data_IF_884743168119
#
_entry.id   IF_884743168119
#
_cell.length_a   1.000
_cell.length_b   1.000
_cell.length_c   1.000
_cell.angle_alpha   90.00
_cell.angle_beta   90.00
_cell.angle_gamma   90.00
#
_symmetry.space_group_name_H-M   'P 1'
#
loop_
_entity.id
_entity.type
_entity.pdbx_description
1 polymer ?
#
# COMPACT_ATOMS: atom_id res chain seq x y z
N UNK A 1 -19.72 18.40 -9.37
CA UNK A 1 -18.33 18.68 -9.01
C UNK A 1 -17.77 17.53 -8.40
N UNK A 2 -16.46 17.43 -8.64
CA UNK A 2 -15.58 16.46 -8.41
C UNK A 2 -14.74 16.78 -6.97
N UNK A 3 -14.73 15.61 -6.30
CA UNK A 3 -13.83 16.23 -4.75
C UNK A 3 -12.22 16.37 -5.30
N UNK A 4 -11.45 17.04 -4.55
CA UNK A 4 -10.12 16.65 -5.01
C UNK A 4 -9.13 16.52 -3.40
N UNK A 5 -8.14 15.61 -3.74
CA UNK A 5 -7.02 15.60 -2.53
C UNK A 5 -5.74 16.40 -2.87
N UNK A 6 -5.22 16.82 -1.77
CA UNK A 6 -4.21 17.65 -2.51
C UNK A 6 -2.54 17.57 -1.62
N UNK A 7 -2.04 17.44 -2.09
CA UNK A 7 -0.41 17.98 -1.33
C UNK A 7 0.19 19.23 -1.81
N UNK A 8 0.88 19.28 -1.02
CA UNK A 8 1.39 20.74 -0.87
C UNK A 8 2.44 21.27 -0.13
N UNK A 9 3.63 21.91 -0.53
CA UNK A 9 5.02 22.50 -0.01
C UNK A 9 6.00 21.06 0.21
N UNK A 10 5.60 20.26 -0.17
CA UNK A 10 6.27 18.41 -0.26
C UNK A 10 7.54 19.10 -0.92
N UNK A 11 8.72 19.23 -0.29
CA UNK A 11 10.13 19.24 -0.69
C UNK A 11 10.86 17.77 -0.44
N UNK A 12 11.59 17.18 -2.02
CA UNK A 12 12.44 16.45 -1.63
C UNK A 12 13.59 16.79 -2.62
N UNK A 13 14.86 16.52 -1.80
CA UNK A 13 15.97 16.16 -2.50
C UNK A 13 16.43 15.43 -3.36
N UNK A 14 16.43 15.44 -4.72
CA UNK A 14 17.11 14.62 -5.65
C UNK A 14 18.52 14.97 -7.07
N UNK A 15 19.10 14.06 -7.54
CA UNK A 15 19.74 14.34 -8.37
C UNK A 15 18.38 14.53 -9.60
N UNK A 16 18.85 15.61 -10.51
CA UNK A 16 17.88 16.06 -11.45
C UNK A 16 18.37 17.25 -12.42
N UNK A 17 18.59 17.19 -13.77
CA UNK A 17 19.07 18.00 -14.53
C UNK A 17 19.67 17.15 -15.82
N UNK A 18 19.12 18.23 -16.69
CA UNK A 18 19.64 17.96 -18.14
C UNK A 18 21.11 18.50 -18.78
N UNK A 19 22.17 19.13 -17.85
CA UNK A 19 23.50 19.51 -17.51
C UNK A 19 24.23 18.30 -17.16
N UNK A 20 25.74 18.27 -17.80
CA UNK A 20 26.33 17.35 -16.95
C UNK A 20 26.78 18.01 -15.76
N UNK A 21 27.41 19.01 -15.64
CA UNK A 21 27.26 20.00 -14.54
C UNK A 21 26.01 20.14 -13.46
N UNK A 22 25.28 19.44 -13.54
CA UNK A 22 23.95 18.77 -12.59
C UNK A 22 23.99 17.46 -11.75
N UNK A 23 24.83 16.82 -12.60
CA UNK A 23 24.99 14.87 -12.44
C UNK A 23 25.97 15.26 -10.92
N UNK A 24 25.14 14.59 -9.75
CA UNK A 24 25.71 14.58 -8.52
C UNK A 24 25.98 15.71 -7.49
N UNK A 25 24.79 15.93 -7.89
CA UNK A 25 24.53 17.60 -7.32
C UNK A 25 23.02 17.27 -6.63
N UNK A 26 22.16 16.79 -5.53
CA UNK A 26 21.52 17.02 -5.52
C UNK A 26 20.85 18.17 -5.45
N UNK A 27 19.63 18.58 -5.53
CA UNK A 27 18.65 20.01 -6.52
C UNK A 27 17.67 19.65 -5.27
N UNK A 28 16.91 20.78 -4.47
CA UNK A 28 15.72 20.72 -3.56
C UNK A 28 14.75 20.66 -4.85
N UNK A 29 13.81 19.94 -5.15
CA UNK A 29 12.21 19.89 -5.74
C UNK A 29 11.08 20.01 -4.80
N UNK A 30 10.56 21.39 -4.99
CA UNK A 30 8.92 21.15 -4.25
C UNK A 30 7.92 20.83 -5.30
N UNK A 31 6.99 20.08 -4.45
CA UNK A 31 6.08 19.71 -5.23
C UNK A 31 4.06 20.58 -4.58
N UNK A 32 3.72 20.41 -5.47
CA UNK A 32 2.05 20.47 -5.25
C UNK A 32 1.26 19.91 -6.03
N UNK A 33 0.53 18.88 -5.81
CA UNK A 33 0.01 18.36 -6.18
C UNK A 33 -2.00 18.02 -6.04
N UNK A 34 -2.73 18.28 -6.99
CA UNK A 34 -4.00 17.76 -6.92
C UNK A 34 -4.59 17.07 -7.36
N UNK A 35 -5.49 15.71 -6.89
CA UNK A 35 -5.87 14.68 -7.87
C UNK A 35 -7.53 14.83 -7.83
N UNK A 36 -7.95 15.42 -9.11
CA UNK A 36 -9.91 15.21 -9.08
C UNK A 36 -9.67 13.56 -9.15
N UNK A 37 -10.75 13.93 -7.97
CA UNK A 37 -11.83 12.17 -7.82
C UNK A 37 -12.84 11.42 -7.84
N UNK A 38 -13.10 10.49 -8.65
CA UNK A 38 -14.35 10.07 -8.31
C UNK A 38 -14.85 9.70 -6.76
N UNK A 39 -16.11 10.52 -6.88
CA UNK A 39 -16.48 10.89 -5.85
C UNK A 39 -17.25 9.27 -5.28
N UNK A 40 -17.33 8.35 -4.05
CA UNK A 40 -17.37 6.92 -3.84
C UNK A 40 -18.18 7.14 -2.35
N UNK A 41 -19.35 6.74 -2.26
CA UNK A 41 -19.99 6.82 -0.55
C UNK A 41 -19.13 4.94 -0.20
N UNK A 42 -18.28 5.45 0.27
CA UNK A 42 -17.11 4.92 1.33
C UNK A 42 -17.30 4.73 2.84
N UNK A 43 -18.20 6.26 3.01
CA UNK A 43 -18.45 6.18 4.49
C UNK A 43 -17.12 6.34 5.13
N UNK A 44 -16.29 6.04 6.42
CA UNK A 44 -15.16 6.18 6.91
C UNK A 44 -14.22 5.17 6.52
N UNK A 45 -14.46 4.19 5.72
CA UNK A 45 -13.23 3.30 4.47
C UNK A 45 -12.59 4.26 4.21
N UNK A 46 -10.81 3.86 4.70
CA UNK A 46 -9.96 4.31 3.89
C UNK A 46 -9.57 3.52 2.57
N UNK A 47 -9.75 2.11 2.55
CA UNK A 47 -9.79 1.47 1.43
C UNK A 47 -10.41 1.89 0.26
N UNK A 48 -11.64 2.25 0.29
CA UNK A 48 -12.50 2.61 -0.61
C UNK A 48 -12.15 3.81 -0.93
N UNK A 49 -11.00 4.84 -0.99
CA UNK A 49 -10.87 6.02 -1.19
C UNK A 49 -9.62 6.35 -1.61
N UNK A 50 -8.99 7.14 -2.69
CA UNK A 50 -7.78 7.53 -2.63
C UNK A 50 -6.97 8.10 -2.01
N UNK A 51 -6.24 7.30 -1.07
CA UNK A 51 -5.07 8.16 0.24
C UNK A 51 -4.68 9.32 -0.04
N UNK A 52 -3.96 10.34 0.43
CA UNK A 52 -3.07 11.45 0.53
C UNK A 52 -1.58 10.88 0.03
N UNK A 53 -1.50 9.34 0.99
CA UNK A 53 -0.48 8.69 0.71
C UNK A 53 0.48 8.35 -0.69
N UNK A 54 -0.80 8.05 -1.54
CA UNK A 54 -0.79 7.92 -2.67
C UNK A 54 0.08 8.70 -3.36
N UNK A 55 -0.14 10.06 -3.22
CA UNK A 55 0.43 11.19 -3.55
C UNK A 55 2.26 10.98 -3.38
N UNK A 56 2.29 11.15 -2.07
CA UNK A 56 3.71 11.03 -1.69
C UNK A 56 4.52 9.79 -2.25
N UNK A 57 3.67 8.52 -2.81
CA UNK A 57 4.22 7.39 -3.12
C UNK A 57 4.75 7.41 -4.53
N UNK A 58 3.70 7.89 -5.17
CA UNK A 58 4.12 8.11 -6.77
C UNK A 58 4.92 9.12 -6.91
N UNK A 59 5.30 10.08 -5.98
CA UNK A 59 6.86 10.92 -5.99
C UNK A 59 7.88 10.22 -5.81
N UNK A 60 7.82 9.29 -4.67
CA UNK A 60 9.16 8.75 -4.01
C UNK A 60 9.21 7.65 -5.21
N UNK A 61 8.32 6.99 -5.89
CA UNK A 61 8.33 5.90 -6.86
C UNK A 61 8.98 6.60 -8.36
N UNK A 62 8.42 7.31 -8.49
CA UNK A 62 9.19 8.48 -9.96
C UNK A 62 10.74 8.46 -9.99
N UNK A 63 10.84 9.01 -8.43
CA UNK A 63 12.05 9.50 -8.05
C UNK A 63 12.93 8.70 -8.09
N UNK A 64 12.48 7.45 -7.74
CA UNK A 64 13.31 6.10 -7.24
C UNK A 64 13.52 5.53 -9.09
N UNK A 65 12.78 5.43 -10.03
CA UNK A 65 13.01 4.64 -11.10
C UNK A 65 14.24 4.76 -11.96
N UNK A 66 14.63 6.29 -12.27
CA UNK A 66 15.51 6.46 -13.13
C UNK A 66 16.23 8.01 -12.51
N UNK A 67 17.47 8.42 -12.98
CA UNK A 67 17.39 9.73 -13.02
C UNK A 67 17.20 10.62 -14.41
N UNK A 68 15.90 11.10 -13.73
CA UNK A 68 15.40 12.49 -14.78
C UNK A 68 15.95 13.25 -15.25
N UNK A 69 15.93 13.94 -16.72
CA UNK A 69 17.00 14.86 -17.15
C UNK A 69 15.49 16.03 -17.05
N UNK A 70 14.66 16.09 -17.02
CA UNK A 70 13.43 17.01 -17.28
C UNK A 70 12.19 16.93 -16.25
N UNK A 71 12.01 17.96 -16.06
CA UNK A 71 10.97 18.07 -15.11
C UNK A 71 10.07 17.77 -15.73
N UNK A 72 9.64 17.54 -16.82
CA UNK A 72 8.67 17.69 -17.48
C UNK A 72 8.31 16.19 -17.09
N UNK A 73 9.45 15.14 -18.02
CA UNK A 73 9.52 13.60 -17.50
C UNK A 73 8.80 13.32 -16.90
N UNK A 74 9.32 13.77 -15.20
CA UNK A 74 9.35 13.44 -14.00
C UNK A 74 7.64 13.51 -13.69
N UNK A 75 7.31 14.69 -14.62
CA UNK A 75 5.76 15.37 -13.98
C UNK A 75 4.99 13.93 -14.81
N UNK A 76 5.24 13.87 -15.94
CA UNK A 76 4.32 12.60 -16.69
C UNK A 76 4.52 11.24 -15.92
N UNK A 77 5.25 10.63 -15.57
CA UNK A 77 5.35 9.91 -14.86
C UNK A 77 4.81 9.98 -13.26
N UNK A 78 5.04 10.64 -12.41
CA UNK A 78 3.81 10.71 -11.25
C UNK A 78 2.36 11.25 -11.81
N UNK A 79 2.21 11.52 -12.65
CA UNK A 79 0.53 12.08 -13.06
C UNK A 79 0.46 10.53 -13.37
N UNK A 80 1.44 9.79 -14.27
CA UNK A 80 0.78 8.12 -14.77
C UNK A 80 0.58 7.29 -14.16
N UNK A 81 1.60 7.22 -12.70
CA UNK A 81 1.04 6.54 -11.65
C UNK A 81 -0.09 6.60 -10.81
N UNK A 82 -0.55 8.31 -10.56
CA UNK A 82 -1.34 8.84 -10.23
C UNK A 82 -2.98 8.51 -10.87
N UNK A 83 -3.03 8.72 -12.20
CA UNK A 83 -4.13 8.43 -12.91
C UNK A 83 -4.45 6.37 -13.08
N UNK A 84 -3.48 5.96 -12.27
CA UNK A 84 -3.39 4.09 -12.83
C UNK A 84 -4.47 4.21 -11.62
N UNK A 85 -4.57 4.73 -10.24
CA UNK A 85 -5.67 4.41 -9.53
C UNK A 85 -6.91 4.56 -9.80
N UNK A 86 -7.75 3.94 -9.75
CA UNK A 86 -9.28 4.03 -10.68
C UNK A 86 -10.15 5.34 -10.24
N UNK A 87 -9.86 5.82 -8.90
CA UNK A 87 -10.89 7.08 -8.76
C UNK A 87 -10.14 8.29 -9.33
N UNK A 88 -9.01 8.25 -9.53
CA UNK A 88 -8.36 9.43 -10.01
C UNK A 88 -8.83 9.72 -11.67
N UNK A 89 -9.41 11.22 -11.58
CA UNK A 89 -10.14 11.95 -12.88
C UNK A 89 -8.77 12.22 -13.73
N UNK A 90 -8.43 13.41 -12.70
CA UNK A 90 -7.25 14.58 -13.11
C UNK A 90 -6.17 15.06 -12.33
N UNK A 91 -5.12 15.07 -12.88
CA UNK A 91 -3.75 15.73 -11.82
C UNK A 91 -3.71 16.82 -12.09
N UNK A 92 -3.57 18.03 -11.51
CA UNK A 92 -2.82 18.85 -11.31
C UNK A 92 -1.46 18.71 -10.82
N UNK A 93 -0.21 19.08 -11.06
CA UNK A 93 1.00 18.83 -10.81
C UNK A 93 1.64 20.16 -10.83
N UNK A 94 2.77 20.46 -10.40
CA UNK A 94 3.66 21.39 -9.88
C UNK A 94 4.68 21.49 -9.46
N UNK A 95 5.99 21.17 -10.10
CA UNK A 95 7.17 20.88 -9.71
C UNK A 95 8.08 22.32 -9.80
N UNK A 96 8.98 22.70 -8.32
CA UNK A 96 9.66 23.58 -8.66
C UNK A 96 11.18 23.16 -8.16
N UNK A 97 12.13 24.15 -8.68
CA UNK A 97 13.02 24.22 -7.85
C UNK A 97 13.35 25.24 -7.39
N UNK A 98 13.41 25.67 -6.19
CA UNK A 98 13.50 26.71 -5.21
C UNK A 98 14.84 27.53 -5.36
N UNK A 99 15.69 26.62 -5.81
CA UNK A 99 17.08 27.44 -4.99
C UNK A 99 17.93 27.54 -6.58
N UNK A 100 17.37 27.73 -7.52
CA UNK A 100 18.36 28.30 -8.75
C UNK A 100 18.64 29.50 -8.89
N UNK A 101 18.04 30.03 -8.37
CA UNK A 101 18.65 31.68 -8.16
C UNK A 101 17.72 32.80 -7.51
N UNK A 102 17.11 34.06 -7.54
CA UNK A 102 16.86 34.31 -6.69
C UNK A 102 15.23 34.71 -6.51
N UNK A 103 14.95 33.45 -7.40
CA UNK A 103 13.63 33.65 -7.89
C UNK A 103 13.11 31.84 -7.82
N UNK A 104 12.09 31.67 -8.14
CA UNK A 104 11.92 29.84 -8.60
C UNK A 104 11.50 29.61 -9.67
N UNK A 105 11.62 28.61 -10.16
CA UNK A 105 11.42 28.20 -11.47
C UNK A 105 10.73 26.61 -11.27
N UNK A 106 10.04 26.00 -12.85
CA UNK A 106 9.20 25.09 -12.39
C UNK A 106 8.14 25.06 -13.33
N UNK A 107 7.47 23.97 -13.48
CA UNK A 107 6.38 23.89 -14.49
C UNK A 107 5.27 23.54 -13.98
N UNK A 108 4.26 23.68 -13.82
CA UNK A 108 2.47 23.20 -13.56
C UNK A 108 2.19 22.39 -14.84
N UNK A 109 1.37 21.15 -15.11
CA UNK A 109 1.25 20.25 -15.59
C UNK A 109 -0.48 19.81 -15.45
N UNK A 110 -1.09 19.52 -16.18
CA UNK A 110 -2.79 18.72 -15.91
C UNK A 110 -2.34 17.56 -17.06
N UNK A 111 -2.92 16.29 -16.55
CA UNK A 111 -3.02 15.68 -17.11
C UNK A 111 -4.52 14.89 -16.86
N UNK A 112 -5.52 14.27 -17.52
CA UNK A 112 -6.52 13.34 -17.06
C UNK A 112 -6.42 12.14 -17.45
N UNK A 113 -7.42 11.22 -16.99
CA UNK A 113 -7.55 9.70 -17.27
C UNK A 113 -7.45 9.51 -18.71
N UNK A 114 -6.56 8.72 -19.59
CA UNK A 114 -7.19 8.37 -20.75
C UNK A 114 -6.17 8.92 -21.60
N UNK A 115 -5.63 10.69 -20.97
CA UNK A 115 -4.27 11.00 -22.07
C UNK A 115 -2.91 10.61 -21.88
N UNK A 116 -3.02 9.87 -20.74
CA UNK A 116 -1.45 9.12 -20.43
C UNK A 116 -1.83 7.43 -20.73
N UNK A 117 -0.74 6.80 -21.33
CA UNK A 117 -0.87 5.53 -21.21
C UNK A 117 -0.46 5.36 -19.38
N UNK A 118 -1.27 4.32 -18.61
CA UNK A 118 -1.30 4.00 -17.42
C UNK A 118 0.08 3.06 -17.64
N UNK A 119 1.04 3.87 -17.15
CA UNK A 119 1.34 2.46 -16.58
C UNK A 119 1.04 1.40 -15.68
N UNK A 120 1.10 0.35 -15.69
CA UNK A 120 0.69 -0.75 -15.27
C UNK A 120 2.03 -1.04 -14.15
N UNK A 121 1.76 -0.38 -12.88
CA UNK A 121 2.58 -0.73 -12.22
C UNK A 121 2.81 -2.37 -11.50
N UNK A 122 3.54 -3.16 -11.99
CA UNK A 122 3.33 -4.27 -11.57
C UNK A 122 3.70 -4.39 -9.75
N UNK A 123 3.24 -4.10 -9.63
CA UNK A 123 2.92 -3.94 -7.93
C UNK A 123 3.58 -5.58 -7.44
N UNK A 124 5.00 -5.62 -7.24
CA UNK A 124 5.75 -6.76 -6.71
C UNK A 124 4.74 -7.37 -5.33
N UNK A 125 3.94 -8.89 -5.20
CA UNK A 125 3.51 -9.27 -4.25
C UNK A 125 4.22 -9.33 -3.08
N UNK A 126 3.52 -8.73 -1.70
CA UNK A 126 4.44 -8.89 -1.04
C UNK A 126 5.01 -10.44 -0.49
N UNK A 127 5.64 -10.41 0.82
CA UNK A 127 6.77 -11.47 0.98
C UNK A 127 4.96 -11.96 2.34
N UNK A 128 4.19 -13.08 2.42
CA UNK A 128 3.44 -13.15 3.07
C UNK A 128 4.04 -14.76 3.88
N UNK A 129 3.56 -14.25 5.00
CA UNK A 129 4.69 -15.06 6.45
C UNK A 129 3.42 -15.65 7.21
N UNK A 130 3.73 -17.14 7.40
CA UNK A 130 2.73 -17.90 8.54
C UNK A 130 3.51 -18.02 9.59
N UNK A 131 3.16 -17.57 10.96
CA UNK A 131 3.64 -17.55 12.11
C UNK A 131 3.33 -18.09 13.01
N UNK A 132 2.04 -18.90 12.65
CA UNK A 132 1.26 -20.18 13.81
C UNK A 132 0.92 -18.90 15.18
N UNK A 133 1.15 -19.85 16.43
CA UNK A 133 0.88 -19.40 17.05
C UNK A 133 2.08 -18.57 18.18
N UNK A 134 3.61 -19.00 17.85
CA UNK A 134 4.76 -18.24 18.82
C UNK A 134 5.52 -17.92 17.88
N UNK A 135 5.59 -18.19 16.53
CA UNK A 135 6.49 -17.31 15.58
C UNK A 135 6.58 -16.00 15.92
N UNK A 136 8.03 -15.03 15.68
CA UNK A 136 7.95 -13.75 15.59
C UNK A 136 8.07 -13.23 14.43
N UNK A 137 7.27 -12.07 14.34
CA UNK A 137 6.70 -11.40 13.34
C UNK A 137 8.15 -10.28 12.84
N UNK A 138 7.82 -11.01 11.21
CA UNK A 138 9.36 -10.55 10.20
C UNK A 138 9.04 -9.29 9.74
N UNK A 139 9.86 -8.87 9.73
CA UNK A 139 9.73 -7.07 9.26
C UNK A 139 9.89 -7.59 7.51
N UNK A 140 9.23 -6.37 6.94
CA UNK A 140 8.88 -6.47 5.72
C UNK A 140 7.73 -7.11 5.07
N UNK A 141 6.93 -8.36 5.65
CA UNK A 141 6.28 -9.06 5.32
C UNK A 141 4.82 -8.93 5.76
N UNK A 142 4.07 -9.44 5.57
CA UNK A 142 2.73 -9.22 5.73
C UNK A 142 2.67 -10.94 6.57
N UNK A 143 2.30 -11.12 8.13
CA UNK A 143 2.53 -11.83 8.81
C UNK A 143 0.95 -12.45 9.64
N UNK A 144 0.51 -13.57 8.91
CA UNK A 144 -0.30 -14.15 9.42
C UNK A 144 -0.24 -14.37 11.20
N UNK A 145 -1.38 -14.94 11.77
CA UNK A 145 -1.39 -15.58 13.27
C UNK A 145 -2.39 -16.53 13.58
N UNK A 146 -1.69 -17.64 13.76
CA UNK A 146 -2.96 -18.42 14.68
C UNK A 146 -3.76 -17.80 16.03
N UNK A 147 -4.77 -18.49 16.54
CA UNK A 147 -5.76 -17.58 17.16
C UNK A 147 -5.67 -19.31 18.38
N UNK A 148 -5.97 -18.61 19.72
CA UNK A 148 -6.25 -19.52 20.34
C UNK A 148 -7.96 -19.85 20.22
N UNK A 149 -8.44 -21.24 20.34
CA UNK A 149 -9.76 -21.11 20.32
C UNK A 149 -10.70 -20.15 20.73
N UNK A 150 -12.13 -19.36 19.80
CA UNK A 150 -12.68 -18.37 20.19
C UNK A 150 -14.12 -19.23 21.13
N UNK A 151 -14.79 -18.17 21.97
CA UNK A 151 -16.01 -19.17 22.76
C UNK A 151 -16.77 -19.49 21.53
N UNK A 152 -17.61 -20.55 22.42
CA UNK A 152 -18.71 -20.96 21.94
C UNK A 152 -19.94 -19.95 21.97
N UNK A 153 -20.63 -19.96 20.64
CA UNK A 153 -22.21 -19.34 20.52
C UNK A 153 -22.30 -20.23 19.53
N UNK A 154 -24.29 -20.36 20.00
CA UNK A 154 -24.83 -21.51 19.45
C UNK A 154 -25.29 -20.88 17.97
N UNK A 155 -25.39 -19.02 17.81
CA UNK A 155 -25.29 -19.11 16.57
C UNK A 155 -24.50 -18.80 15.34
N UNK A 156 -24.30 -19.09 14.43
CA UNK A 156 -23.02 -19.35 13.31
C UNK A 156 -22.62 -17.95 12.86
N UNK A 157 -23.01 -16.96 13.01
CA UNK A 157 -22.55 -15.60 12.51
C UNK A 157 -22.45 -15.60 13.45
N UNK A 158 -22.45 -15.02 14.96
CA UNK A 158 -21.80 -14.77 15.86
C UNK A 158 -20.12 -15.86 16.17
N UNK A 159 -20.22 -17.28 16.00
CA UNK A 159 -19.59 -17.83 16.06
C UNK A 159 -18.17 -17.12 14.80
N UNK A 160 -18.42 -17.47 13.81
CA UNK A 160 -17.83 -16.90 12.83
C UNK A 160 -17.16 -15.26 13.14
N UNK A 161 -18.16 -14.55 13.81
CA UNK A 161 -17.42 -13.32 14.22
C UNK A 161 -16.40 -13.53 15.23
N UNK A 162 -16.80 -13.78 16.17
CA UNK A 162 -15.85 -14.45 17.35
C UNK A 162 -14.19 -14.93 17.03
N UNK A 163 -14.73 -15.86 15.99
CA UNK A 163 -13.59 -16.65 15.53
C UNK A 163 -12.78 -15.20 14.85
N UNK A 164 -13.04 -14.95 14.23
CA UNK A 164 -12.55 -13.12 13.51
C UNK A 164 -11.81 -12.43 14.75
N UNK A 165 -12.47 -12.05 15.23
CA UNK A 165 -11.44 -11.67 16.67
C UNK A 165 -11.23 -11.91 17.04
N UNK A 166 -10.98 -13.51 17.75
CA UNK A 166 -9.81 -14.22 18.21
C UNK A 166 -8.41 -13.63 17.56
N UNK A 167 -8.52 -13.71 16.26
CA UNK A 167 -7.32 -13.83 15.06
C UNK A 167 -6.61 -11.89 15.23
N UNK A 168 -7.95 -11.00 15.31
CA UNK A 168 -7.63 -9.82 15.83
C UNK A 168 -6.70 -9.48 16.82
N UNK A 169 -7.70 -10.10 18.17
CA UNK A 169 -6.41 -10.16 19.45
C UNK A 169 -5.18 -10.57 19.49
N UNK A 170 -5.36 -11.81 18.84
CA UNK A 170 -3.88 -12.16 18.30
C UNK A 170 -3.00 -11.70 17.66
N UNK A 171 -3.20 -10.97 16.79
CA UNK A 171 -2.77 -9.76 16.38
C UNK A 171 -2.20 -8.95 16.99
N UNK A 172 -2.91 -8.31 17.69
CA UNK A 172 -2.50 -7.03 18.52
C UNK A 172 -1.39 -7.10 19.84
N UNK A 173 -2.02 -8.73 20.20
CA UNK A 173 -0.78 -9.18 21.08
C UNK A 173 0.83 -9.25 20.81
N UNK A 174 1.05 -9.22 19.08
CA UNK A 174 1.69 -9.28 18.43
C UNK A 174 2.43 -7.66 18.05
N UNK A 175 1.78 -6.73 18.85
CA UNK A 175 2.39 -5.52 18.74
C UNK A 175 3.53 -4.94 19.74
N UNK A 176 4.41 -4.23 18.85
CA UNK A 176 5.91 -3.84 20.00
C UNK A 176 6.44 -2.88 18.64
N UNK A 177 7.88 -2.53 19.22
CA UNK A 177 8.83 -1.77 18.14
C UNK A 177 9.16 -2.21 16.61
N UNK A 178 9.07 -1.67 15.96
CA UNK A 178 8.78 -1.85 14.32
C UNK A 178 7.88 -2.97 13.98
N UNK A 179 6.46 -2.91 14.53
CA UNK A 179 5.80 -3.56 14.31
C UNK A 179 4.65 -2.79 14.22
N UNK A 180 3.55 -3.38 13.43
CA UNK A 180 2.14 -2.95 12.78
C UNK A 180 0.79 -3.71 12.18
N UNK A 181 0.07 -3.39 13.59
CA UNK A 181 -1.28 -4.20 13.03
C UNK A 181 -1.75 -3.30 11.57
N UNK A 182 -2.72 -4.31 10.84
CA UNK A 182 -3.26 -3.79 9.98
C UNK A 182 -4.12 -4.75 9.30
N UNK A 183 -5.31 -3.80 9.48
CA UNK A 183 -6.92 -4.28 8.78
C UNK A 183 -7.15 -4.12 7.51
N UNK A 184 -7.01 -3.28 6.80
CA UNK A 184 -6.60 -3.03 5.50
C UNK A 184 -5.11 -3.39 4.69
N UNK A 185 -5.82 -3.82 3.17
CA UNK A 185 -4.67 -3.39 2.09
C UNK A 185 -3.91 -2.40 2.43
N UNK A 186 -4.79 -1.20 2.07
CA UNK A 186 -4.09 0.52 2.05
C UNK A 186 -2.67 0.95 3.43
N UNK A 187 -3.24 0.35 4.52
CA UNK A 187 -2.27 0.17 5.78
C UNK A 187 -1.31 -0.86 5.79
N UNK A 188 -1.34 -1.95 4.84
CA UNK A 188 -0.51 -3.24 5.01
C UNK A 188 0.66 -2.73 3.53
N UNK A 189 0.24 -1.93 2.36
CA UNK A 189 0.67 -1.43 1.50
C UNK A 189 2.11 -0.20 2.32
N UNK A 190 1.11 0.50 2.98
CA UNK A 190 1.74 1.71 3.64
C UNK A 190 3.24 0.84 4.65
N UNK A 191 2.89 0.27 5.80
CA UNK A 191 3.05 -0.14 6.73
C UNK A 191 4.79 -1.02 6.27
N UNK A 192 4.60 -1.97 4.97
CA UNK A 192 5.68 -2.54 4.53
C UNK A 192 7.01 -1.65 3.42
N UNK A 193 6.49 -0.22 3.11
CA UNK A 193 7.08 0.37 2.44
C UNK A 193 8.15 0.96 3.50
N UNK A 194 7.64 0.55 4.96
CA UNK A 194 8.10 1.61 6.14
C UNK A 194 9.68 0.28 6.50
N UNK A 195 9.19 -0.58 6.10
CA UNK A 195 10.09 -1.50 6.43
C UNK A 195 9.61 -2.39 7.87
N UNK A 196 8.23 -2.20 8.48
CA UNK A 196 7.62 -3.05 9.09
C UNK A 196 7.54 -4.16 9.17
N UNK A 197 7.29 -5.05 10.38
CA UNK A 197 6.03 -5.99 9.96
C UNK A 197 5.53 -6.23 10.84
N UNK A 198 4.40 -6.22 9.45
CA UNK A 198 2.95 -5.94 9.11
C UNK A 198 2.05 -7.38 10.14
N UNK A 199 1.04 -7.87 10.88
CA UNK A 199 0.52 -8.39 11.56
C UNK A 199 -0.60 -8.28 11.03
N UNK A 200 -1.11 -9.17 10.54
CA UNK A 200 -2.48 -9.02 9.83
C UNK A 200 -3.66 -9.48 11.01
N UNK A 201 -5.10 -8.01 11.72
CA UNK A 201 -6.37 -8.47 11.44
C UNK A 201 -7.43 -8.53 10.69
N UNK A 202 -7.48 -9.95 10.33
CA UNK A 202 -8.31 -10.11 9.26
C UNK A 202 -9.77 -9.49 9.75
N UNK A 203 -10.46 -9.74 10.36
CA UNK A 203 -11.96 -9.04 10.48
C UNK A 203 -12.40 -8.24 9.76
N UNK A 204 -11.58 -6.93 9.54
CA UNK A 204 -12.39 -5.89 8.49
C UNK A 204 -12.33 -6.59 6.77
N UNK A 205 -11.05 -6.69 6.34
CA UNK A 205 -11.03 -7.11 5.01
C UNK A 205 -11.84 -8.40 4.46
N UNK A 206 -11.68 -9.60 5.87
CA UNK A 206 -13.16 -10.73 5.22
C UNK A 206 -14.42 -10.18 5.53
N UNK A 207 -15.10 -9.37 6.48
CA UNK A 207 -16.75 -8.67 6.16
C UNK A 207 -16.60 -8.02 4.99
N UNK A 208 -15.88 -7.10 4.82
CA UNK A 208 -16.09 -6.52 3.80
C UNK A 208 -15.83 -7.07 2.34
N UNK A 209 -15.23 -8.10 2.50
CA UNK A 209 -15.08 -8.95 1.01
C UNK A 209 -16.09 -9.46 -0.07
N UNK A 210 -15.81 -8.40 -1.02
CA UNK A 210 -16.96 -9.47 -2.72
C UNK A 210 -16.98 -10.49 -2.08
N UNK A 211 -15.76 -11.53 -2.14
CA UNK A 211 -15.56 -12.59 -2.57
C UNK A 211 -14.59 -13.00 -1.17
N UNK A 212 -15.56 -13.74 -0.08
CA UNK A 212 -15.05 -13.76 1.38
C UNK A 212 -14.88 -15.59 1.10
N UNK A 213 -13.54 -15.70 2.00
CA UNK A 213 -12.70 -16.92 1.94
C UNK A 213 -13.87 -18.55 2.33
N UNK A 214 -14.11 -19.31 1.45
CA UNK A 214 -14.54 -20.72 2.49
C UNK A 214 -14.34 -21.42 3.22
N UNK A 215 -12.85 -21.48 4.13
CA UNK A 215 -12.20 -21.95 4.75
C UNK A 215 -11.99 -20.50 5.47
N UNK A 216 -12.75 -21.02 6.64
CA UNK A 216 -12.56 -19.96 8.01
C UNK A 216 -11.39 -19.55 8.89
N UNK A 217 -10.94 -21.09 8.77
CA UNK A 217 -9.64 -21.42 9.49
C UNK A 217 -8.52 -20.64 9.68
N UNK A 218 -7.52 -20.30 10.60
CA UNK A 218 -6.34 -19.27 10.70
C UNK A 218 -6.04 -19.44 9.10
N UNK A 219 -5.17 -20.70 8.65
CA UNK A 219 -4.23 -21.16 7.39
C UNK A 219 -5.52 -21.15 6.24
N UNK A 220 -6.62 -21.19 6.31
CA UNK A 220 -7.61 -21.15 5.33
C UNK A 220 -7.91 -19.35 5.07
N UNK A 221 -7.64 -18.60 5.80
CA UNK A 221 -7.47 -16.84 6.24
C UNK A 221 -6.25 -16.44 5.27
N UNK A 222 -5.33 -17.71 5.90
CA UNK A 222 -3.97 -17.26 5.08
C UNK A 222 -3.84 -17.32 3.48
N UNK A 223 -4.54 -18.64 3.26
CA UNK A 223 -4.70 -18.93 1.68
C UNK A 223 -4.92 -17.94 0.62
N UNK A 224 -6.78 -17.46 1.54
CA UNK A 224 -6.96 -16.46 1.12
C UNK A 224 -6.47 -14.63 0.61
N UNK A 225 -5.75 -14.55 2.16
CA UNK A 225 -5.05 -12.92 1.45
C UNK A 225 -3.72 -13.56 0.76
N UNK A 226 -3.28 -14.43 0.82
CA UNK A 226 -2.34 -14.92 -0.07
C UNK A 226 -2.98 -14.63 -1.57
N UNK A 227 -4.08 -15.01 -2.06
CA UNK A 227 -4.47 -14.81 -3.26
C UNK A 227 -5.03 -13.42 -3.24
N UNK A 228 -5.37 -12.66 -2.52
CA UNK A 228 -6.11 -11.62 -2.25
C UNK A 228 -4.89 -10.41 -2.43
N UNK A 229 -3.56 -10.68 -2.60
CA UNK A 229 -2.02 -9.90 -2.43
C UNK A 229 -1.91 -10.44 -3.89
N UNK A 230 -2.12 -11.43 -4.47
CA UNK A 230 -1.36 -12.16 -5.50
C UNK A 230 -0.38 -12.73 -5.10
N UNK A 231 0.24 -13.32 -3.68
CA UNK A 231 1.44 -14.04 -3.68
C UNK A 231 1.45 -15.62 -3.98
N UNK A 232 2.99 -15.79 -4.52
CA UNK A 232 2.85 -16.77 -5.25
C UNK A 232 3.31 -18.06 -4.04
N UNK A 233 3.87 -17.20 -3.16
CA UNK A 233 4.18 -18.70 -1.71
C UNK A 233 3.97 -17.96 -0.74
N UNK A 234 3.67 -18.90 0.64
CA UNK A 234 3.68 -18.53 1.69
C UNK A 234 5.09 -19.31 2.48
N UNK A 235 5.65 -18.00 3.43
CA UNK A 235 6.89 -18.62 4.17
C UNK A 235 6.37 -19.18 5.52
N UNK A 236 5.98 -20.81 6.15
CA UNK A 236 5.63 -20.95 7.23
C UNK A 236 6.94 -21.11 8.30
N UNK A 237 6.85 -20.26 9.10
CA UNK A 237 7.98 -20.43 10.28
C UNK A 237 7.46 -21.82 11.41
N UNK A 238 6.10 -21.72 11.63
CA UNK A 238 5.60 -22.92 11.95
C UNK A 238 4.97 -23.97 11.30
N UNK A 239 3.90 -24.95 11.64
CA UNK A 239 3.44 -26.32 10.83
C UNK A 239 2.05 -25.45 10.53
N UNK A 240 2.01 -25.77 9.06
CA UNK A 240 0.88 -25.21 8.12
C UNK A 240 -0.04 -26.71 7.52
N UNK A 241 -1.15 -26.95 7.95
CA UNK A 241 -1.38 -28.16 7.85
C UNK A 241 -2.80 -28.48 6.34
N UNK A 242 -3.20 -26.86 6.47
CA UNK A 242 -4.11 -27.28 5.10
C UNK A 242 -3.48 -27.32 3.57
N UNK A 243 -4.44 -27.62 3.23
CA UNK A 243 -4.16 -28.27 1.26
C UNK A 243 -4.21 -27.06 0.82
N UNK A 244 -3.04 -26.43 -0.09
CA UNK A 244 -2.38 -25.58 -0.94
C UNK A 244 -2.23 -25.48 -1.76
N UNK A 245 -3.00 -24.64 -3.20
CA UNK A 245 -2.26 -24.69 -4.06
C UNK A 245 -1.27 -23.49 -4.37
N UNK A 246 -1.47 -22.54 -3.03
CA UNK A 246 -0.03 -21.73 -3.61
C UNK A 246 1.34 -22.58 -2.49
N UNK A 247 2.33 -22.51 -3.10
CA UNK A 247 3.60 -22.62 -2.80
C UNK A 247 3.64 -22.68 -0.87
N UNK A 248 4.05 -23.60 0.11
CA UNK A 248 3.67 -23.40 1.22
C UNK A 248 5.54 -23.93 1.84
N UNK A 249 6.47 -22.56 1.95
CA UNK A 249 7.83 -23.48 1.99
C UNK A 249 8.26 -23.06 4.12
N UNK A 250 9.33 -24.19 4.04
CA UNK A 250 10.01 -24.01 5.69
C UNK A 250 9.84 -22.13 5.52
N UNK A 251 10.43 -21.48 6.61
CA UNK A 251 10.83 -20.54 6.82
C UNK A 251 12.20 -20.37 7.76
#
# INVERSE_FOLDING_TARGET
MNDRIFLRDHVVETDIGAFEVERGRPQRLRFAVEVEVTRVAAGDDVDLILSYDRILEAIADELATARVALLETLADGIAARLLAHPQAQAVHLEIEKPDRGPFVLGIRVTRRRGEVEAAAEAATPPRLVWLGAGGTPVAGAVNCVAAPPAPEAADPAARHRLALLALDQAAWLRMGPGRTVSATRTEMDWALRQGLAVIWAPSKMVLDAADPPADTSAEGLALWLARTLRCTEITALETFSAESRIAVVPG
#
